data_IF_757034639327
#
_entry.id   IF_757034639327
#
_cell.length_a   1.000
_cell.length_b   1.000
_cell.length_c   1.000
_cell.angle_alpha   90.00
_cell.angle_beta   90.00
_cell.angle_gamma   90.00
#
_symmetry.space_group_name_H-M   'P 1'
#
loop_
_entity.id
_entity.type
_entity.pdbx_description
1 polymer ?
#
# COMPACT_ATOMS: atom_id res chain seq x y z
N UNK A 1 19.70 12.35 13.26
CA UNK A 1 18.52 13.06 12.78
C UNK A 1 17.54 11.53 12.56
N UNK A 2 15.88 11.65 12.72
CA UNK A 2 15.47 10.82 12.22
C UNK A 2 14.44 10.90 10.99
N UNK A 3 14.37 9.57 10.25
CA UNK A 3 13.54 10.04 9.15
C UNK A 3 12.01 9.90 9.24
N UNK A 4 11.26 10.59 8.82
CA UNK A 4 9.65 10.41 8.37
C UNK A 4 9.10 9.91 7.27
N UNK A 5 8.64 8.84 7.00
CA UNK A 5 7.86 8.54 5.58
C UNK A 5 6.21 8.62 6.16
N UNK A 6 5.70 9.32 5.03
CA UNK A 6 4.44 9.04 4.74
C UNK A 6 4.00 8.07 4.18
N UNK A 7 3.05 7.28 3.96
CA UNK A 7 2.68 6.58 3.18
C UNK A 7 1.18 7.17 3.10
N UNK A 8 0.83 7.46 1.65
CA UNK A 8 -0.26 7.85 0.89
C UNK A 8 -0.91 6.47 -0.02
N UNK A 9 -2.04 6.16 0.57
CA UNK A 9 -3.37 5.61 -0.24
C UNK A 9 -2.92 5.95 -1.50
N UNK A 10 -3.27 5.32 -2.75
CA UNK A 10 -3.49 6.10 -4.22
C UNK A 10 -5.18 6.50 -4.01
N UNK A 11 -5.96 7.60 -5.01
CA UNK A 11 -6.79 7.96 -4.79
C UNK A 11 -7.81 6.92 -5.53
N UNK A 12 -9.17 7.50 -5.44
CA UNK A 12 -10.11 6.74 -5.87
C UNK A 12 -10.15 6.18 -7.51
N UNK A 13 -10.21 4.92 -7.44
CA UNK A 13 -10.51 3.91 -8.81
C UNK A 13 -11.49 3.74 -8.92
N UNK A 14 -11.81 3.07 -10.28
CA UNK A 14 -13.38 2.00 -10.48
C UNK A 14 -13.33 0.92 -10.08
N UNK A 15 -12.53 -0.06 -10.12
CA UNK A 15 -11.95 -0.88 -9.41
C UNK A 15 -12.13 -1.31 -8.00
N UNK A 16 -12.13 -0.05 -7.16
CA UNK A 16 -12.08 -0.44 -5.69
C UNK A 16 -13.62 -0.19 -5.55
N UNK A 17 -14.32 0.31 -6.01
CA UNK A 17 -16.12 0.43 -6.06
C UNK A 17 -16.20 -0.96 -5.65
N UNK A 18 -15.80 -1.75 -6.87
CA UNK A 18 -15.90 -3.39 -6.77
C UNK A 18 -15.47 -4.23 -6.41
N UNK A 19 -14.35 -3.63 -5.09
CA UNK A 19 -13.42 -4.44 -4.63
C UNK A 19 -13.25 -5.85 -5.40
N UNK A 20 -11.99 -5.02 -6.60
CA UNK A 20 -11.47 -5.86 -8.20
C UNK A 20 -9.92 -5.80 -7.21
N UNK A 21 -9.94 -7.21 -7.54
CA UNK A 21 -8.35 -8.05 -7.09
C UNK A 21 -7.31 -7.54 -8.06
N UNK A 22 -6.69 -6.84 -7.42
CA UNK A 22 -5.01 -6.43 -8.33
C UNK A 22 -5.82 -5.35 -9.43
N UNK A 23 -6.44 -4.47 -8.80
CA UNK A 23 -7.15 -3.53 -9.27
C UNK A 23 -5.75 -2.29 -10.01
N UNK A 24 -5.83 -2.21 -11.17
CA UNK A 24 -5.01 -1.47 -12.84
C UNK A 24 -5.26 0.14 -13.04
N UNK A 25 -6.42 -0.06 -12.90
CA UNK A 25 -7.27 0.80 -12.89
C UNK A 25 -6.41 2.13 -12.82
N UNK A 26 -6.99 3.34 -13.76
CA UNK A 26 -6.46 4.87 -13.10
C UNK A 26 -6.99 5.57 -12.77
N UNK A 27 -6.50 6.30 -11.82
CA UNK A 27 -7.56 7.45 -10.75
C UNK A 27 -8.52 7.94 -11.23
N UNK A 28 -9.57 8.03 -10.37
CA UNK A 28 -10.62 9.06 -11.12
C UNK A 28 -10.45 10.49 -10.50
N UNK A 29 -10.86 11.22 -11.29
CA UNK A 29 -10.78 12.63 -10.49
C UNK A 29 -9.20 13.26 -9.85
N UNK A 30 -8.62 13.26 -10.71
CA UNK A 30 -7.28 13.52 -10.34
C UNK A 30 -6.73 15.01 -10.41
N UNK A 31 -7.81 15.50 -10.56
CA UNK A 31 -7.92 16.77 -10.60
C UNK A 31 -8.19 17.57 -9.35
N UNK A 32 -9.25 16.43 -8.23
CA UNK A 32 -9.49 16.62 -6.85
C UNK A 32 -8.36 16.25 -5.74
N UNK A 33 -7.01 15.60 -6.32
CA UNK A 33 -5.41 15.24 -5.70
C UNK A 33 -5.27 16.60 -5.14
N UNK A 34 -5.14 17.28 -4.43
CA UNK A 34 -4.89 18.82 -3.90
C UNK A 34 -2.72 17.78 -4.07
N UNK A 35 -2.33 19.30 -3.78
CA UNK A 35 -0.59 19.30 -4.39
C UNK A 35 -0.15 19.03 -2.62
N UNK A 36 0.56 18.21 -2.36
CA UNK A 36 1.63 18.39 -1.47
C UNK A 36 2.31 20.17 -0.51
N UNK A 37 1.59 20.22 0.59
CA UNK A 37 2.36 21.69 0.59
C UNK A 37 3.53 21.56 1.81
N UNK A 38 3.98 20.21 1.99
CA UNK A 38 5.11 20.26 2.50
C UNK A 38 6.04 20.05 2.04
N UNK A 39 6.90 20.16 2.77
CA UNK A 39 8.40 20.14 1.95
C UNK A 39 8.50 18.55 2.33
N UNK A 40 8.96 17.79 0.97
CA UNK A 40 8.79 16.34 1.57
C UNK A 40 10.62 16.07 0.56
N UNK A 41 11.27 15.26 0.90
CA UNK A 41 12.74 15.14 0.59
C UNK A 41 12.88 14.43 -0.56
N UNK A 42 12.26 13.29 -0.36
CA UNK A 42 11.62 12.28 -1.18
C UNK A 42 10.34 11.91 -1.84
N UNK A 43 10.29 11.31 -3.25
CA UNK A 43 9.03 10.75 -3.59
C UNK A 43 9.03 9.39 -4.08
N UNK A 44 8.73 8.36 -3.46
CA UNK A 44 7.91 6.91 -4.68
C UNK A 44 6.66 6.61 -4.47
N UNK A 45 6.81 5.61 -5.48
CA UNK A 45 4.86 5.23 -5.61
C UNK A 45 5.17 3.64 -5.93
N UNK A 46 4.56 2.84 -5.69
CA UNK A 46 4.02 1.49 -6.28
C UNK A 46 4.05 1.70 -7.68
N UNK A 47 4.02 0.32 -8.58
CA UNK A 47 4.00 0.74 -10.25
C UNK A 47 2.36 0.60 -10.50
N UNK A 48 1.91 0.47 -9.68
CA UNK A 48 0.33 0.43 -10.46
C UNK A 48 -0.37 1.88 -10.76
N UNK A 49 -0.90 2.36 -12.28
CA UNK A 49 -1.31 3.42 -12.57
C UNK A 49 -1.95 4.32 -11.66
N UNK A 50 -2.60 4.09 -10.55
CA UNK A 50 -3.38 4.74 -9.82
C UNK A 50 -1.88 5.36 -8.63
N UNK A 51 -1.17 4.57 -8.18
CA UNK A 51 -0.30 5.56 -7.32
C UNK A 51 0.92 6.20 -8.15
N UNK A 52 1.12 5.86 -9.30
CA UNK A 52 1.74 7.21 -10.46
C UNK A 52 0.94 8.29 -10.73
N UNK A 53 0.28 7.85 -10.94
CA UNK A 53 -1.19 9.04 -10.87
C UNK A 53 -1.28 10.09 -9.90
N UNK A 54 -1.52 9.65 -8.76
CA UNK A 54 -1.43 9.83 -7.33
C UNK A 54 0.04 11.06 -7.00
N UNK A 55 0.94 10.61 -7.27
CA UNK A 55 2.30 10.49 -7.21
C UNK A 55 2.22 11.50 -7.82
N UNK A 56 2.26 11.60 -9.25
CA UNK A 56 2.29 12.97 -9.99
C UNK A 56 1.61 14.22 -9.47
N UNK A 57 -0.08 14.11 -8.80
CA UNK A 57 -1.03 15.26 -8.51
C UNK A 57 -0.16 15.68 -7.68
N UNK A 58 0.64 14.70 -6.35
CA UNK A 58 0.46 15.29 -5.06
C UNK A 58 2.24 16.26 -5.62
N UNK A 59 3.31 15.48 -5.67
CA UNK A 59 4.43 16.00 -6.32
C UNK A 59 4.65 16.64 -7.00
N UNK A 60 3.98 17.20 -8.33
CA UNK A 60 4.10 17.26 -9.60
C UNK A 60 5.56 17.09 -10.59
N UNK A 61 6.20 16.18 -9.71
CA UNK A 61 7.55 15.82 -10.58
C UNK A 61 8.84 15.01 -9.67
N UNK A 62 9.85 14.21 -10.29
CA UNK A 62 10.54 13.04 -9.35
C UNK A 62 10.22 12.68 -8.28
N UNK A 63 9.36 11.78 -9.07
CA UNK A 63 8.74 10.59 -8.02
C UNK A 63 9.15 9.24 -8.85
N UNK A 64 10.11 8.60 -8.17
CA UNK A 64 10.69 7.10 -8.28
C UNK A 64 9.85 5.99 -8.34
N UNK A 65 9.76 5.59 -9.49
CA UNK A 65 8.87 4.03 -9.13
C UNK A 65 9.16 2.55 -8.45
N UNK A 66 9.21 2.20 -7.37
CA UNK A 66 9.56 1.33 -6.87
C UNK A 66 8.75 -0.16 -7.08
N UNK A 67 9.30 -1.11 -7.58
CA UNK A 67 8.77 -2.26 -7.67
C UNK A 67 8.84 -3.13 -6.48
N UNK A 68 9.44 -3.10 -5.19
CA UNK A 68 9.24 -3.62 -4.33
C UNK A 68 7.22 -2.90 -3.24
N UNK A 69 7.86 -1.85 -3.84
CA UNK A 69 6.11 -1.14 -3.19
C UNK A 69 4.72 -1.85 -3.95
N UNK A 70 5.15 -2.57 -5.05
CA UNK A 70 3.99 -2.97 -5.91
C UNK A 70 2.79 -3.90 -5.07
N UNK A 71 1.55 -3.67 -5.26
CA UNK A 71 0.43 -4.41 -4.67
C UNK A 71 0.85 -5.95 -4.25
N UNK A 72 -0.42 -6.23 -3.73
CA UNK A 72 -0.04 -7.94 -3.44
C UNK A 72 -0.35 -8.56 -4.94
N UNK A 73 -0.05 -9.75 -5.52
CA UNK A 73 0.40 -10.65 -6.54
C UNK A 73 -0.93 -11.53 -6.17
N UNK A 74 -2.31 -11.34 -6.45
CA UNK A 74 -3.68 -12.06 -6.12
C UNK A 74 -3.37 -13.21 -7.35
N UNK A 75 -2.73 -13.39 -8.04
CA UNK A 75 -2.62 -14.64 -9.04
C UNK A 75 -4.01 -14.64 -9.66
N UNK A 76 -4.55 -15.90 -10.05
CA UNK A 76 -5.82 -16.16 -10.73
C UNK A 76 -6.71 -15.12 -10.55
N UNK A 77 -6.65 -14.42 -9.14
CA UNK A 77 -7.71 -13.55 -8.83
C UNK A 77 -7.53 -12.00 -9.21
N UNK A 78 -7.04 -11.52 -10.36
CA UNK A 78 -6.45 -10.19 -11.07
C UNK A 78 -7.55 -10.51 -11.88
N UNK A 79 -7.78 -9.09 -11.50
CA UNK A 79 -8.93 -8.51 -12.26
C UNK A 79 -10.63 -8.84 -12.19
N UNK A 80 -10.24 -10.04 -11.36
CA UNK A 80 -11.83 -10.27 -10.75
C UNK A 80 -12.55 -9.26 -9.35
N UNK A 81 -13.47 -8.95 -9.42
CA UNK A 81 -14.42 -8.72 -8.68
C UNK A 81 -14.58 -9.51 -7.45
N UNK A 82 -14.55 -9.00 -6.10
CA UNK A 82 -14.87 -9.75 -5.05
C UNK A 82 -15.95 -10.57 -4.91
N UNK A 83 -17.15 -10.44 -5.45
CA UNK A 83 -18.15 -10.36 -5.55
C UNK A 83 -17.94 -12.17 -5.93
N UNK A 84 -17.50 -11.85 -7.41
CA UNK A 84 -16.91 -12.77 -8.61
C UNK A 84 -16.04 -14.27 -7.82
N UNK A 85 -15.17 -13.77 -6.81
CA UNK A 85 -14.19 -14.80 -6.03
C UNK A 85 -15.24 -15.54 -4.85
N UNK A 86 -16.37 -14.86 -4.49
CA UNK A 86 -17.00 -15.32 -3.55
C UNK A 86 -18.01 -16.26 -3.61
N UNK A 87 -18.53 -16.31 -4.95
CA UNK A 87 -19.49 -16.91 -5.72
C UNK A 87 -18.65 -18.09 -6.26
N UNK A 88 -17.34 -18.16 -6.67
CA UNK A 88 -16.89 -19.41 -7.45
C UNK A 88 -15.97 -20.46 -6.52
N UNK A 89 -15.09 -19.37 -5.54
CA UNK A 89 -14.41 -19.70 -4.48
C UNK A 89 -14.41 -19.47 -3.51
N UNK A 90 -15.70 -19.88 -2.27
CA UNK A 90 -15.94 -19.35 -1.44
C UNK A 90 -14.98 -19.37 -0.66
N UNK A 91 -14.69 -21.16 0.05
CA UNK A 91 -13.36 -21.53 0.61
C UNK A 91 -12.15 -20.56 0.77
N UNK A 92 -11.63 -20.54 -0.51
CA UNK A 92 -10.09 -19.95 -1.18
C UNK A 92 -10.43 -18.40 -0.44
N UNK A 93 -11.61 -17.68 -0.60
CA UNK A 93 -11.62 -16.38 -0.12
C UNK A 93 -11.65 -16.53 1.53
N UNK A 94 -12.86 -17.25 1.87
CA UNK A 94 -12.22 -17.38 3.50
C UNK A 94 -11.11 -17.84 4.07
N UNK A 95 -10.47 -18.53 3.15
CA UNK A 95 -8.82 -18.95 3.61
C UNK A 95 -7.85 -18.05 3.48
N UNK A 96 -7.93 -17.24 2.53
CA UNK A 96 -7.02 -16.06 2.44
C UNK A 96 -7.60 -15.00 3.34
N UNK A 97 -9.00 -14.54 4.04
CA UNK A 97 -9.14 -14.26 4.98
C UNK A 97 -8.99 -14.27 6.43
N UNK A 98 -8.61 -15.61 6.47
CA UNK A 98 -8.63 -16.26 8.27
C UNK A 98 -6.94 -16.50 7.93
N UNK A 99 -6.24 -16.90 7.32
CA UNK A 99 -4.87 -17.37 7.41
C UNK A 99 -4.04 -16.58 6.29
N UNK A 100 -3.41 -15.32 6.97
CA UNK A 100 -2.33 -14.56 6.55
C UNK A 100 -1.39 -15.40 5.46
N UNK A 101 -0.70 -16.55 5.75
CA UNK A 101 -0.10 -17.28 4.95
C UNK A 101 -0.19 -18.20 3.73
N UNK A 102 -1.79 -18.31 3.90
CA UNK A 102 -2.61 -18.72 2.39
C UNK A 102 -2.27 -18.04 1.16
N UNK A 103 -2.18 -18.33 0.24
CA UNK A 103 -2.52 -17.29 -1.46
C UNK A 103 -3.52 -18.82 -2.21
N UNK A 104 -4.63 -19.07 -2.12
CA UNK A 104 -5.21 -19.60 -2.61
C UNK A 104 -5.70 -19.02 -4.17
N UNK A 105 -5.59 -18.17 -4.63
CA UNK A 105 -4.51 -17.57 -5.80
C UNK A 105 -3.48 -18.11 -6.40
N UNK A 106 -2.24 -18.51 -5.86
CA UNK A 106 -1.43 -18.91 -6.49
C UNK A 106 -0.41 -17.92 -6.48
N UNK A 107 -0.80 -16.83 -6.03
CA UNK A 107 0.08 -15.17 -6.24
C UNK A 107 0.96 -15.74 -4.53
N UNK A 108 0.60 -14.17 -4.13
CA UNK A 108 1.76 -13.64 -2.99
C UNK A 108 0.59 -14.09 -1.70
N UNK A 109 1.13 -14.61 -0.61
CA UNK A 109 0.00 -14.25 1.03
C UNK A 109 0.52 -13.05 1.83
N UNK A 110 -0.36 -12.86 1.97
CA UNK A 110 -0.38 -11.52 3.69
C UNK A 110 0.72 -11.62 3.85
N UNK A 111 1.35 -12.47 4.46
CA UNK A 111 2.49 -12.96 5.23
C UNK A 111 3.66 -12.55 4.14
N UNK A 112 3.60 -12.68 3.25
CA UNK A 112 4.80 -12.94 2.09
C UNK A 112 4.77 -10.73 1.76
N UNK A 113 3.55 -10.48 1.78
CA UNK A 113 3.68 -9.30 1.48
C UNK A 113 4.50 -8.28 2.16
N UNK A 114 3.82 -8.30 3.82
CA UNK A 114 4.50 -8.00 4.69
C UNK A 114 5.73 -7.51 5.32
N UNK A 115 6.42 -9.32 4.53
CA UNK A 115 8.05 -9.42 4.46
C UNK A 115 8.54 -9.17 3.78
N UNK A 116 8.08 -8.73 1.79
CA UNK A 116 8.48 -7.83 0.96
C UNK A 116 8.58 -6.32 1.24
N UNK A 117 7.71 -6.06 1.59
CA UNK A 117 7.39 -4.20 1.86
C UNK A 117 8.00 -3.92 3.32
N UNK A 118 8.27 -4.49 4.00
CA UNK A 118 8.47 -4.25 5.15
C UNK A 118 10.66 -4.45 4.81
N UNK A 119 10.96 -5.35 4.24
CA UNK A 119 12.48 -5.54 3.99
C UNK A 119 12.92 -4.25 3.48
N UNK A 120 11.80 -3.90 2.19
CA UNK A 120 12.18 -2.59 1.34
C UNK A 120 12.36 -1.78 2.28
N UNK A 121 11.38 -1.58 3.33
CA UNK A 121 11.51 -0.21 3.74
C UNK A 121 12.95 -0.01 5.12
N UNK A 122 13.34 -1.15 5.62
CA UNK A 122 14.23 -1.73 6.52
C UNK A 122 15.82 -0.92 5.84
N UNK A 123 15.63 -1.93 4.33
CA UNK A 123 17.19 -2.02 3.59
C UNK A 123 17.06 -0.54 3.29
N UNK A 124 15.90 0.48 2.52
CA UNK A 124 16.24 2.09 2.12
C UNK A 124 17.06 2.83 2.79
N UNK A 125 17.65 3.27 2.61
CA UNK A 125 18.35 4.75 3.15
C UNK A 125 17.02 5.76 2.87
N UNK A 126 16.52 6.46 4.29
CA UNK A 126 15.29 7.15 4.04
C UNK A 126 16.21 8.52 4.73
N UNK A 127 15.80 9.98 3.35
CA UNK A 127 16.58 11.07 3.80
C UNK A 127 16.03 11.94 4.75
N UNK A 128 16.84 12.35 5.83
CA UNK A 128 16.75 13.10 7.33
C UNK A 128 15.45 13.72 6.72
N UNK A 129 14.01 13.90 7.44
CA UNK A 129 13.35 14.76 7.31
C UNK A 129 12.09 13.86 6.72
N UNK A 130 11.04 14.39 5.90
CA UNK A 130 9.80 13.80 5.51
C UNK A 130 9.86 13.36 4.21
N UNK A 131 9.99 12.17 3.66
CA UNK A 131 9.48 11.11 2.69
C UNK A 131 7.99 10.72 2.69
N UNK A 132 7.86 10.57 1.36
CA UNK A 132 6.54 10.11 1.01
C UNK A 132 6.82 9.29 0.03
N UNK A 133 5.73 7.90 0.25
CA UNK A 133 5.75 6.56 -0.67
C UNK A 133 3.96 6.77 -1.22
N UNK A 134 3.49 6.54 -2.04
CA UNK A 134 2.14 6.54 -3.21
C UNK A 134 2.36 5.02 -3.20
N UNK A 135 1.80 4.38 -2.50
CA UNK A 135 1.29 2.86 -2.45
C UNK A 135 -0.80 2.04 -2.48
N UNK A 136 -0.75 1.27 -2.96
CA UNK A 136 -1.42 0.64 -2.78
C UNK A 136 -2.50 0.75 -1.36
N UNK A 137 -3.61 0.55 -0.89
CA UNK A 137 -4.27 0.43 0.03
C UNK A 137 -3.32 -0.64 1.12
N UNK A 138 -3.93 -1.94 0.73
CA UNK A 138 -3.05 -2.64 0.95
C UNK A 138 -1.00 -2.59 1.54
N UNK A 139 -0.80 -2.23 0.45
CA UNK A 139 0.72 -2.04 0.82
C UNK A 139 0.96 -0.59 2.26
N UNK A 140 0.13 -0.22 2.29
CA UNK A 140 0.18 0.95 3.35
C UNK A 140 -0.65 0.00 4.90
N UNK A 141 -1.43 -0.34 4.85
CA UNK A 141 -2.15 -1.63 5.51
C UNK A 141 -0.47 -2.55 6.11
N UNK A 142 -0.30 -3.01 5.16
CA UNK A 142 0.89 -4.12 5.67
C UNK A 142 2.30 -3.72 6.51
N UNK A 143 2.87 -1.95 5.54
CA UNK A 143 3.96 -0.96 6.45
C UNK A 143 3.39 -0.91 7.97
N UNK A 144 2.62 -0.31 8.03
CA UNK A 144 1.81 -0.14 9.13
C UNK A 144 1.94 -1.55 9.70
N UNK A 145 1.93 -2.68 10.04
CA UNK A 145 1.80 -3.90 10.52
C UNK A 145 3.30 -3.95 10.60
N UNK A 146 4.15 -4.03 9.68
CA UNK A 146 5.25 -4.15 9.78
C UNK A 146 6.38 -3.15 10.86
N UNK A 147 5.19 -1.94 10.92
CA UNK A 147 6.08 -0.87 11.81
C UNK A 147 5.95 -1.02 13.23
N UNK A 148 4.37 -1.51 13.99
CA UNK A 148 3.84 -2.22 15.16
C UNK A 148 5.00 -3.32 15.29
N UNK A 149 5.36 -4.01 14.66
CA UNK A 149 5.92 -5.36 14.91
C UNK A 149 4.81 -6.11 15.31
N UNK A 150 3.47 -6.57 14.73
CA UNK A 150 2.34 -7.20 14.95
C UNK A 150 2.30 -8.67 13.85
N UNK A 151 1.71 -9.43 14.07
CA UNK A 151 1.41 -10.42 13.04
C UNK A 151 0.60 -9.39 11.87
N UNK A 152 0.64 -10.51 10.79
CA UNK A 152 0.45 -10.15 9.12
C UNK A 152 -1.39 -10.21 9.67
N UNK A 153 -2.20 -10.68 10.24
CA UNK A 153 -3.46 -11.11 10.32
C UNK A 153 -3.87 -10.09 11.23
N UNK A 154 -3.11 -8.72 11.57
CA UNK A 154 -3.57 -7.29 11.37
C UNK A 154 -3.29 -6.66 10.62
N UNK A 155 -3.41 -7.10 9.72
CA UNK A 155 -3.54 -6.19 8.07
C UNK A 155 -5.00 -5.61 7.59
N UNK A 156 -6.07 -6.71 7.95
CA UNK A 156 -7.46 -5.98 7.93
C UNK A 156 -7.81 -5.27 9.48
N UNK A 157 -7.21 -4.89 10.65
CA UNK A 157 -8.00 -4.24 11.17
C UNK A 157 -7.16 -2.90 10.94
N UNK A 158 -6.60 -2.44 9.99
CA UNK A 158 -5.84 -1.15 9.69
C UNK A 158 -7.14 -1.10 8.79
N UNK A 159 -8.08 0.21 8.98
CA UNK A 159 -8.80 0.79 7.81
C UNK A 159 -8.11 2.04 7.27
N UNK A 160 -7.97 1.83 6.16
CA UNK A 160 -7.37 3.68 5.18
C UNK A 160 -8.14 4.04 4.04
N UNK A 161 -9.04 4.68 4.26
CA UNK A 161 -9.63 5.53 2.67
C UNK A 161 -8.92 5.52 1.65
N UNK A 162 -8.97 5.94 0.60
CA UNK A 162 -8.13 6.91 -1.04
C UNK A 162 -7.63 7.92 0.02
N UNK A 163 -6.44 8.26 -0.48
CA UNK A 163 -5.61 9.13 0.11
C UNK A 163 -5.56 9.15 1.49
N UNK A 164 -6.01 8.21 2.31
CA UNK A 164 -5.45 8.29 3.34
C UNK A 164 -3.74 8.10 4.23
N UNK A 165 -3.98 8.49 4.68
CA UNK A 165 -1.96 8.34 5.16
C UNK A 165 -1.33 7.70 6.22
N UNK A 166 -0.72 7.09 6.62
CA UNK A 166 0.42 6.16 7.19
C UNK A 166 1.30 7.20 7.60
N UNK A 167 1.69 7.54 9.10
CA UNK A 167 2.76 8.14 9.29
C UNK A 167 3.43 7.52 9.65
N UNK A 168 4.85 7.16 9.70
CA UNK A 168 6.04 6.71 10.19
C UNK A 168 7.25 7.50 10.72
N UNK A 169 7.71 6.92 11.52
CA UNK A 169 9.01 7.52 12.07
C UNK A 169 10.11 6.70 11.92
N UNK A 170 11.15 6.35 11.98
CA UNK A 170 12.13 5.60 11.94
C UNK A 170 13.64 6.23 12.88
N UNK A 171 13.75 5.64 13.73
CA UNK A 171 15.12 5.96 14.84
C UNK A 171 16.10 4.87 14.89
N UNK A 172 17.01 4.13 14.30
CA UNK A 172 17.88 3.47 13.99
C UNK A 172 17.42 2.67 13.32
N UNK A 173 17.12 1.26 13.87
CA UNK A 173 16.47 -0.17 13.26
C UNK A 173 14.98 -0.13 13.50
N UNK A 174 14.19 0.87 14.39
CA UNK A 174 12.53 1.06 14.87
C UNK A 174 12.01 1.89 13.80
N UNK A 175 10.99 1.22 13.73
CA UNK A 175 9.69 2.34 12.87
C UNK A 175 9.08 2.18 14.20
N UNK A 176 7.89 3.24 14.22
CA UNK A 176 7.30 3.56 15.07
C UNK A 176 6.03 4.18 14.27
N UNK A 177 4.72 3.87 14.36
CA UNK A 177 3.44 4.20 13.86
C UNK A 177 3.42 5.99 14.49
N UNK A 178 2.94 6.94 13.86
CA UNK A 178 2.76 8.37 14.61
C UNK A 178 1.49 8.92 14.14
N UNK A 179 0.81 8.26 13.16
CA UNK A 179 -0.51 8.75 13.13
C UNK A 179 -1.03 7.91 11.79
N UNK A 180 -2.70 7.58 12.13
CA UNK A 180 -3.75 7.11 10.78
C UNK A 180 -4.45 8.09 10.74
N UNK A 181 -4.73 8.83 9.26
CA UNK A 181 -5.62 9.68 8.83
C UNK A 181 -5.95 10.19 7.32
#
# INVERSE_FOLDING_TARGET
>A
MGSRLVLVAHGPTAGMRELVFGDESDLQHPELVGREERRVMSWSCGPEPACGQTAAALAGRGVEVAAELAGLDVGAWRGRPLAEVASEDPEGLSRWMSDPSSAPHGGESLAQLVVRVGEFCDAREWRPGGNVAVVSPLVARALAVHALAVGPEAIFRVDLAPLGRVTLSRQGSIWRLQGLG
#
